data_IF_173778802174
#
_entry.id   IF_173778802174
#
_cell.length_a   1.000
_cell.length_b   1.000
_cell.length_c   1.000
_cell.angle_alpha   90.00
_cell.angle_beta   90.00
_cell.angle_gamma   90.00
#
_symmetry.space_group_name_H-M   'P 1'
#
loop_
_entity.id
_entity.type
_entity.pdbx_description
1 polymer ?
#
# COMPACT_ATOMS: atom_id res chain seq x y z
N UNK A 1 -21.38 19.46 -26.87
CA UNK A 1 -20.63 17.61 -27.18
C UNK A 1 -20.86 16.63 -25.95
N UNK A 2 -21.66 15.85 -25.42
CA UNK A 2 -21.63 15.32 -24.25
C UNK A 2 -20.77 13.92 -24.54
N UNK A 3 -19.75 13.62 -23.93
CA UNK A 3 -19.12 12.46 -24.03
C UNK A 3 -19.36 11.92 -22.74
N UNK A 4 -19.80 10.58 -22.77
CA UNK A 4 -19.74 9.37 -22.07
C UNK A 4 -18.47 9.28 -20.97
N UNK A 5 -18.61 9.72 -19.96
CA UNK A 5 -17.66 8.74 -18.99
C UNK A 5 -18.25 9.14 -17.01
N UNK A 6 -19.13 8.85 -16.20
CA UNK A 6 -19.75 8.77 -15.54
C UNK A 6 -18.98 9.07 -13.91
N UNK A 7 -17.90 10.05 -14.18
CA UNK A 7 -17.42 10.80 -12.82
C UNK A 7 -17.64 11.61 -12.61
N UNK A 8 -18.46 11.93 -11.64
CA UNK A 8 -18.50 13.33 -10.85
C UNK A 8 -17.44 13.97 -10.99
N UNK A 9 -17.56 14.93 -11.02
CA UNK A 9 -15.95 16.22 -11.10
C UNK A 9 -15.88 16.20 -9.70
N UNK A 10 -14.33 15.33 -9.21
CA UNK A 10 -13.86 15.49 -7.77
C UNK A 10 -13.69 17.04 -7.67
N UNK A 11 -14.76 18.16 -7.07
CA UNK A 11 -14.32 19.13 -7.03
C UNK A 11 -13.70 19.44 -5.91
N UNK A 12 -12.93 20.83 -5.78
CA UNK A 12 -12.41 21.12 -3.94
C UNK A 12 -13.36 21.96 -3.43
N UNK A 13 -13.99 21.57 -2.34
CA UNK A 13 -14.85 23.03 -1.78
C UNK A 13 -13.99 24.14 -1.42
N UNK A 14 -14.58 24.99 -2.12
CA UNK A 14 -14.37 26.54 -1.86
C UNK A 14 -13.42 26.87 -0.45
N UNK A 15 -13.83 26.12 0.38
CA UNK A 15 -13.60 26.80 2.11
C UNK A 15 -12.46 25.74 2.70
N UNK A 16 -11.78 25.14 1.68
CA UNK A 16 -10.74 24.26 1.89
C UNK A 16 -9.77 24.00 0.41
N UNK A 17 -9.96 24.58 -0.11
CA UNK A 17 -9.51 24.63 -1.57
C UNK A 17 -7.80 25.20 -1.32
N UNK A 18 -6.76 24.76 -1.84
CA UNK A 18 -5.65 25.49 -1.75
C UNK A 18 -5.37 26.51 -3.31
N UNK A 19 -4.99 27.59 -2.56
CA UNK A 19 -5.16 29.03 -3.86
C UNK A 19 -4.00 29.16 -3.95
N UNK A 20 -3.35 29.53 -5.43
CA UNK A 20 -2.38 29.67 -5.87
C UNK A 20 -1.88 30.88 -6.15
N UNK A 21 -0.84 31.54 -5.43
CA UNK A 21 -0.63 32.95 -5.39
C UNK A 21 -0.61 33.58 -7.49
N UNK A 22 -1.34 34.52 -7.90
CA UNK A 22 -1.42 34.79 -9.29
C UNK A 22 0.42 35.03 -10.28
N UNK A 23 -0.02 33.88 -10.81
CA UNK A 23 1.06 34.41 -11.55
C UNK A 23 0.57 35.28 -12.82
N UNK A 24 1.68 36.05 -13.82
CA UNK A 24 1.14 36.50 -14.76
C UNK A 24 0.11 36.06 -15.57
N UNK A 25 -0.47 34.91 -15.46
CA UNK A 25 -1.77 34.48 -16.36
C UNK A 25 -3.02 34.32 -15.53
N UNK A 26 -2.74 34.79 -14.43
CA UNK A 26 -4.30 35.20 -13.46
C UNK A 26 -5.09 33.92 -12.82
N UNK A 27 -5.08 32.56 -13.35
CA UNK A 27 -5.44 31.77 -12.46
C UNK A 27 -4.94 31.34 -11.15
N UNK A 28 -5.13 31.20 -10.29
CA UNK A 28 -4.97 30.90 -8.52
C UNK A 28 -5.70 29.36 -8.57
N UNK A 29 -6.17 28.54 -9.33
CA UNK A 29 -6.64 27.22 -9.02
C UNK A 29 -6.09 26.57 -9.20
N UNK A 30 -6.11 25.81 -7.59
CA UNK A 30 -5.37 24.15 -8.32
C UNK A 30 -6.63 23.04 -7.69
N UNK A 31 -6.62 21.95 -8.34
CA UNK A 31 -7.49 20.77 -7.81
C UNK A 31 -7.00 20.27 -6.11
N UNK A 32 -6.77 20.91 -5.28
CA UNK A 32 -6.08 20.56 -3.86
C UNK A 32 -7.23 21.06 -3.02
N UNK A 33 -7.25 20.36 -1.64
CA UNK A 33 -7.45 20.75 -0.77
C UNK A 33 -6.84 20.64 0.65
N UNK A 34 -6.62 21.51 1.31
CA UNK A 34 -6.14 21.49 3.24
C UNK A 34 -7.05 20.51 3.82
N UNK A 35 -6.71 19.27 4.54
CA UNK A 35 -7.53 18.33 5.23
C UNK A 35 -6.68 18.05 6.73
N UNK A 36 -7.66 18.83 7.48
CA UNK A 36 -7.17 18.96 9.30
C UNK A 36 -7.90 18.00 9.72
N UNK A 37 -6.72 17.09 9.93
CA UNK A 37 -6.72 15.85 10.45
C UNK A 37 -5.88 16.35 11.93
N UNK A 38 -4.92 16.86 11.79
CA UNK A 38 -3.97 17.31 12.95
C UNK A 38 -3.01 18.58 12.65
N UNK A 39 -2.07 19.09 13.17
CA UNK A 39 -0.85 19.71 13.18
C UNK A 39 -0.07 18.99 12.13
N UNK A 40 0.08 19.75 11.12
CA UNK A 40 0.91 19.10 9.67
C UNK A 40 0.27 18.36 8.86
N UNK A 41 -1.36 18.70 9.13
CA UNK A 41 -2.14 17.76 8.00
C UNK A 41 -1.56 18.01 6.71
N UNK A 42 -2.07 16.54 6.03
CA UNK A 42 -1.21 16.40 4.60
C UNK A 42 -2.54 17.28 3.82
N UNK A 43 -2.04 17.26 2.27
CA UNK A 43 -2.36 17.94 1.01
C UNK A 43 -3.22 16.85 0.00
N UNK A 44 -4.09 16.76 -0.03
CA UNK A 44 -4.33 15.22 -1.11
C UNK A 44 -5.09 16.62 -2.03
N UNK A 45 -3.96 16.84 -3.60
CA UNK A 45 -4.09 17.39 -4.84
C UNK A 45 -4.57 16.07 -5.30
N UNK A 46 -5.02 16.59 -6.44
CA UNK A 46 -5.42 15.59 -7.65
C UNK A 46 -3.88 15.26 -8.86
N UNK A 47 -3.76 14.36 -9.14
CA UNK A 47 -3.33 13.62 -9.85
C UNK A 47 -2.68 14.93 -11.23
N UNK A 48 -1.43 15.74 -11.47
CA UNK A 48 -1.13 16.43 -12.59
C UNK A 48 -1.58 15.83 -13.68
N UNK A 49 -2.21 17.06 -14.39
CA UNK A 49 -2.95 17.05 -15.77
C UNK A 49 -1.67 17.42 -16.70
N UNK A 50 -1.46 17.65 -18.58
CA UNK A 50 -0.96 18.35 -18.93
C UNK A 50 -0.47 19.51 -19.08
N UNK A 51 -1.88 19.91 -18.84
CA UNK A 51 -1.80 21.44 -18.40
C UNK A 51 -1.77 22.43 -17.04
N UNK A 52 -1.28 21.60 -15.96
CA UNK A 52 -1.61 21.79 -14.82
C UNK A 52 -0.28 21.40 -13.75
N UNK A 53 0.85 20.84 -14.64
CA UNK A 53 1.96 20.34 -13.79
C UNK A 53 2.92 21.43 -13.37
N UNK A 54 3.06 22.77 -14.28
CA UNK A 54 3.45 24.13 -13.83
C UNK A 54 2.88 24.64 -12.42
N UNK A 55 1.70 24.94 -12.35
CA UNK A 55 0.56 24.86 -10.89
C UNK A 55 1.06 23.68 -9.78
N UNK A 56 1.16 22.72 -10.66
CA UNK A 56 1.83 21.43 -9.08
C UNK A 56 2.85 22.34 -8.26
N UNK A 57 4.01 22.27 -9.42
CA UNK A 57 5.29 22.70 -8.85
C UNK A 57 4.84 24.11 -8.31
N UNK A 58 4.15 24.92 -8.59
CA UNK A 58 4.09 26.31 -7.54
C UNK A 58 3.28 25.98 -6.65
N UNK A 59 2.56 25.04 -6.53
CA UNK A 59 2.37 24.70 -5.05
C UNK A 59 3.08 23.94 -4.35
N UNK A 60 3.82 23.11 -4.52
CA UNK A 60 4.81 22.49 -3.81
C UNK A 60 6.32 23.68 -3.45
N UNK A 61 6.25 24.34 -3.96
CA UNK A 61 6.91 25.61 -3.72
C UNK A 61 6.40 26.33 -2.93
N UNK A 62 4.88 26.91 -2.95
CA UNK A 62 4.58 27.88 -2.41
C UNK A 62 3.97 27.82 -1.29
N UNK A 63 3.35 26.11 -0.70
CA UNK A 63 3.53 25.24 0.40
C UNK A 63 4.46 24.84 1.19
N UNK A 64 5.60 25.25 0.55
CA UNK A 64 6.90 24.47 1.16
C UNK A 64 7.24 22.80 1.18
N UNK A 65 6.46 22.13 0.56
CA UNK A 65 6.14 20.51 0.37
C UNK A 65 7.39 20.06 0.31
N UNK A 66 7.84 19.17 1.18
CA UNK A 66 9.82 18.74 0.96
C UNK A 66 9.46 16.80 0.58
N UNK A 67 7.97 16.75 1.09
CA UNK A 67 7.41 14.87 0.62
C UNK A 67 6.65 14.92 -0.08
N UNK A 68 6.70 14.41 -0.97
CA UNK A 68 5.51 13.81 -2.02
C UNK A 68 4.95 12.56 -1.88
N UNK A 69 4.30 12.21 -1.83
CA UNK A 69 3.37 10.58 -1.77
C UNK A 69 2.30 10.65 -3.22
N UNK A 70 2.78 9.42 -4.15
CA UNK A 70 2.49 9.43 -4.99
C UNK A 70 1.38 7.20 -5.37
N UNK A 71 0.53 7.64 -5.07
CA UNK A 71 -0.07 6.08 -4.88
C UNK A 71 -0.61 5.52 -6.25
N UNK A 72 0.07 6.33 -7.42
CA UNK A 72 -0.83 5.62 -8.53
C UNK A 72 -0.24 5.76 -9.78
N UNK A 73 0.04 4.67 -10.53
CA UNK A 73 0.70 4.66 -11.71
C UNK A 73 0.30 5.53 -12.52
N UNK A 74 1.26 6.07 -13.59
CA UNK A 74 0.86 7.33 -14.72
C UNK A 74 0.16 6.29 -15.98
N UNK A 75 -0.09 5.15 -16.00
CA UNK A 75 -0.88 4.44 -16.70
C UNK A 75 -0.96 3.52 -16.18
N UNK A 76 -2.75 2.92 -16.04
CA UNK A 76 -3.13 1.75 -15.46
C UNK A 76 -4.50 1.10 -16.50
N UNK A 77 -4.31 -0.50 -16.77
CA UNK A 77 -5.68 -0.92 -17.97
C UNK A 77 -5.61 0.51 -19.06
N UNK A 78 -4.53 1.18 -19.53
CA UNK A 78 -4.37 1.50 -20.83
C UNK A 78 -5.03 3.22 -20.25
N UNK A 79 -5.35 3.67 -19.28
CA UNK A 79 -5.90 4.61 -18.98
C UNK A 79 -4.98 5.72 -18.11
N UNK A 80 -4.88 6.78 -18.53
CA UNK A 80 -4.01 7.81 -17.94
C UNK A 80 -4.67 7.94 -16.32
N UNK A 81 -3.55 7.76 -15.55
CA UNK A 81 -4.11 8.39 -14.24
C UNK A 81 -3.33 9.56 -13.51
N UNK A 82 -2.01 9.59 -13.85
CA UNK A 82 -1.24 10.46 -13.78
C UNK A 82 -0.07 11.57 -14.96
N UNK A 83 -0.10 12.80 -14.91
CA UNK A 83 1.04 12.84 -16.11
C UNK A 83 2.41 12.54 -15.13
N UNK A 84 3.64 12.47 -15.98
CA UNK A 84 4.84 12.51 -15.44
C UNK A 84 4.93 14.11 -15.10
N UNK A 85 5.06 14.52 -14.08
CA UNK A 85 5.20 15.78 -13.39
C UNK A 85 7.02 15.82 -13.03
N UNK A 86 7.69 15.15 -13.58
CA UNK A 86 9.37 15.20 -12.95
C UNK A 86 10.17 14.70 -14.41
N UNK A 87 11.39 15.06 -13.93
CA UNK A 87 12.45 14.60 -15.47
C UNK A 87 13.01 13.42 -14.92
N UNK A 88 13.94 12.70 -15.75
CA UNK A 88 15.11 11.81 -15.88
C UNK A 88 16.41 12.47 -15.58
N UNK A 89 16.55 13.69 -15.80
CA UNK A 89 17.52 14.62 -15.27
C UNK A 89 17.44 15.97 -14.40
N UNK A 90 16.91 17.09 -15.82
CA UNK A 90 16.33 17.87 -15.23
C UNK A 90 15.78 18.78 -16.51
N UNK A 91 14.52 19.27 -15.48
CA UNK A 91 13.70 20.06 -16.40
C UNK A 91 13.19 21.44 -15.76
N UNK A 92 12.68 22.32 -17.05
CA UNK A 92 11.84 23.11 -16.42
C UNK A 92 10.83 23.18 -16.62
N UNK A 93 9.93 23.57 -15.54
CA UNK A 93 8.34 23.81 -15.14
C UNK A 93 7.61 25.89 -15.40
N UNK A 94 7.79 26.42 -16.12
CA UNK A 94 7.71 28.02 -15.91
C UNK A 94 8.76 28.30 -15.45
N UNK A 95 8.78 28.98 -13.80
CA UNK A 95 9.46 29.66 -13.21
C UNK A 95 10.85 28.54 -11.97
N UNK A 96 10.40 26.80 -12.26
CA UNK A 96 11.06 26.33 -11.32
C UNK A 96 12.02 25.04 -12.43
N UNK A 97 13.06 24.99 -12.05
CA UNK A 97 14.31 24.23 -12.58
C UNK A 97 14.04 23.04 -11.37
N UNK A 98 13.53 21.42 -12.09
CA UNK A 98 13.59 20.49 -11.27
C UNK A 98 14.70 19.62 -11.13
N UNK A 99 15.20 19.00 -10.44
CA UNK A 99 16.68 18.30 -11.21
C UNK A 99 16.20 17.15 -10.32
N UNK A 100 16.46 15.97 -10.91
CA UNK A 100 16.83 14.23 -9.76
C UNK A 100 17.78 14.20 -9.50
N UNK A 101 18.67 14.31 -7.94
CA UNK A 101 19.48 14.21 -7.48
C UNK A 101 19.78 12.54 -7.28
N UNK A 102 18.67 12.13 -7.06
CA UNK A 102 19.16 9.93 -6.63
C UNK A 102 17.84 9.79 -6.93
N UNK A 103 18.04 8.58 -6.88
CA UNK A 103 16.84 7.59 -7.35
C UNK A 103 17.31 6.05 -6.57
N UNK A 104 16.52 5.84 -5.86
CA UNK A 104 15.64 4.21 -5.78
C UNK A 104 14.58 3.46 -5.81
N UNK A 105 15.35 2.21 -6.30
CA UNK A 105 14.12 1.37 -6.67
C UNK A 105 13.93 0.36 -5.88
N UNK A 106 12.66 -0.02 -5.20
CA UNK A 106 12.78 -1.65 -4.16
C UNK A 106 11.56 -2.12 -5.12
N UNK A 107 11.11 -3.24 -4.62
CA UNK A 107 9.56 -4.14 -4.44
C UNK A 107 8.68 -3.41 -4.67
N UNK A 108 7.62 -2.52 -5.27
CA UNK A 108 6.75 -2.11 -5.29
C UNK A 108 6.67 -0.58 -4.94
N UNK A 109 8.22 0.30 -4.75
CA UNK A 109 8.19 1.88 -4.22
C UNK A 109 9.16 1.91 -5.01
N UNK A 110 9.17 3.45 -5.62
CA UNK A 110 10.15 4.10 -6.01
C UNK A 110 10.58 5.35 -5.46
N UNK A 111 11.52 5.85 -4.61
CA UNK A 111 11.99 6.92 -4.12
C UNK A 111 12.79 7.91 -5.00
N UNK A 112 12.78 9.20 -5.03
CA UNK A 112 13.37 9.89 -5.60
C UNK A 112 13.95 11.23 -5.00
N UNK A 113 14.76 12.06 -4.80
CA UNK A 113 15.34 13.23 -4.24
C UNK A 113 15.48 13.89 -5.53
N UNK A 114 14.57 15.32 -5.42
CA UNK A 114 14.77 16.59 -6.35
C UNK A 114 15.78 17.56 -5.97
N UNK A 115 15.97 18.30 -6.23
CA UNK A 115 16.44 19.85 -6.46
C UNK A 115 15.32 20.65 -6.95
N UNK A 116 14.66 21.39 -6.12
CA UNK A 116 13.65 22.16 -6.64
C UNK A 116 14.57 23.92 -6.61
N UNK A 117 14.16 24.32 -7.78
CA UNK A 117 15.07 25.64 -8.12
C UNK A 117 13.92 26.84 -8.62
N UNK A 118 13.42 27.87 -8.24
CA UNK A 118 12.72 28.96 -8.15
C UNK A 118 13.55 30.31 -8.94
N UNK A 119 13.27 30.54 -10.28
CA UNK A 119 14.07 31.78 -10.88
C UNK A 119 13.45 32.71 -9.80
N UNK A 120 15.08 33.60 -9.70
CA UNK A 120 14.78 35.12 -8.58
C UNK A 120 15.59 34.14 -7.32
N UNK A 121 15.06 33.14 -7.22
CA UNK A 121 15.53 32.71 -5.55
C UNK A 121 16.89 31.95 -5.32
N UNK A 122 17.67 32.68 -4.49
CA UNK A 122 18.78 32.04 -4.32
C UNK A 122 18.87 30.36 -3.86
N UNK A 123 18.33 30.39 -3.19
CA UNK A 123 18.45 28.62 -1.84
C UNK A 123 17.40 27.74 -2.66
N UNK A 124 17.81 26.50 -3.56
CA UNK A 124 17.07 25.70 -3.72
C UNK A 124 16.35 24.98 -2.44
N UNK A 125 15.19 24.24 -2.75
CA UNK A 125 14.66 22.85 -2.01
C UNK A 125 15.04 21.56 -2.31
N UNK A 126 15.12 20.73 -1.34
CA UNK A 126 15.11 19.36 -1.26
C UNK A 126 13.41 18.59 -1.55
N UNK A 127 13.39 18.07 -2.44
CA UNK A 127 12.05 17.65 -2.44
C UNK A 127 12.12 15.61 -2.32
N UNK A 128 11.70 15.27 -1.38
CA UNK A 128 11.53 13.43 -1.90
C UNK A 128 10.09 13.36 -1.99
N UNK A 129 10.50 12.46 -3.13
CA UNK A 129 9.12 11.49 -3.77
C UNK A 129 8.78 10.03 -3.44
N UNK A 130 8.17 9.56 -2.58
CA UNK A 130 7.72 8.34 -2.78
C UNK A 130 6.44 7.76 -3.62
N UNK A 131 6.85 6.96 -4.40
CA UNK A 131 6.01 6.47 -6.05
C UNK A 131 5.55 5.31 -5.66
N UNK A 132 4.45 4.71 -4.99
CA UNK A 132 4.11 3.01 -4.51
C UNK A 132 3.49 3.03 -5.69
N UNK A 133 3.60 1.72 -5.86
CA UNK A 133 3.22 0.87 -6.77
C UNK A 133 2.38 -0.53 -7.14
N UNK A 134 2.31 -0.75 -5.70
CA UNK A 134 1.49 -1.95 -5.19
C UNK A 134 -0.01 -2.08 -5.13
N UNK A 135 -0.70 -0.75 -5.49
CA UNK A 135 -2.00 -0.22 -5.40
C UNK A 135 -2.46 -0.23 -6.80
N UNK A 136 -3.15 -1.65 -6.87
CA UNK A 136 -3.78 -2.02 -8.30
C UNK A 136 -5.15 -0.78 -8.37
N UNK A 137 -5.65 -0.62 -10.09
CA UNK A 137 -6.64 -0.05 -10.56
C UNK A 137 -7.67 -0.30 -9.54
N UNK A 138 -8.07 -1.81 -9.52
CA UNK A 138 -9.31 -2.05 -9.06
C UNK A 138 -8.59 -2.83 -7.56
N UNK A 139 -9.18 -2.71 -6.66
CA UNK A 139 -9.13 -3.33 -5.06
C UNK A 139 -8.06 -2.77 -4.44
N UNK A 140 -7.10 -3.60 -3.61
CA UNK A 140 -6.47 -2.82 -2.48
C UNK A 140 -5.12 -3.79 -2.48
N UNK A 141 -4.00 -3.16 -1.77
CA UNK A 141 -2.77 -3.83 -1.77
C UNK A 141 -3.10 -4.94 -0.80
N UNK A 142 -2.02 -5.99 -1.87
CA UNK A 142 -2.23 -7.74 -0.83
C UNK A 142 -1.68 -7.60 0.11
N UNK A 143 -0.72 -7.06 0.29
CA UNK A 143 0.39 -6.94 1.75
C UNK A 143 0.32 -5.59 2.21
N UNK A 144 -0.33 -4.72 3.23
CA UNK A 144 -0.44 -3.65 3.79
C UNK A 144 0.79 -3.56 4.49
N UNK A 145 1.78 -4.19 4.75
CA UNK A 145 2.94 -4.31 5.87
C UNK A 145 3.58 -3.04 4.67
N UNK A 146 4.23 -2.75 3.25
CA UNK A 146 4.67 -1.79 2.67
C UNK A 146 4.28 -0.52 2.79
N UNK A 147 2.73 -0.73 2.86
CA UNK A 147 2.25 1.02 3.04
C UNK A 147 1.95 1.39 4.28
N UNK A 148 2.34 0.62 5.11
CA UNK A 148 2.80 1.09 6.93
C UNK A 148 3.92 1.23 6.91
N UNK A 149 5.11 0.70 5.93
CA UNK A 149 6.35 0.74 6.21
C UNK A 149 6.52 2.39 5.55
N UNK A 150 5.66 2.50 4.34
CA UNK A 150 6.28 3.75 3.71
C UNK A 150 5.40 5.12 4.64
N UNK A 151 4.06 4.65 5.49
CA UNK A 151 3.85 5.78 6.46
C UNK A 151 4.92 6.27 7.37
N UNK A 152 5.41 5.28 7.99
CA UNK A 152 6.58 5.34 9.06
C UNK A 152 7.93 5.86 8.37
N UNK A 153 8.39 5.75 7.18
CA UNK A 153 9.00 7.04 6.26
C UNK A 153 8.30 7.91 6.04
N UNK A 154 7.72 8.58 6.06
CA UNK A 154 6.78 9.73 5.81
C UNK A 154 6.73 10.37 7.00
N UNK A 155 5.86 9.65 8.22
CA UNK A 155 6.01 10.62 9.57
C UNK A 155 7.15 10.90 10.27
N UNK A 156 8.51 9.97 9.79
CA UNK A 156 9.82 10.02 10.75
C UNK A 156 10.56 11.24 9.61
N UNK A 157 10.38 11.73 8.40
CA UNK A 157 10.79 12.76 7.75
C UNK A 157 9.92 13.92 8.42
N UNK A 158 8.35 14.06 8.60
CA UNK A 158 8.07 15.37 9.24
C UNK A 158 8.54 15.36 10.19
N UNK A 159 9.05 14.81 11.50
CA UNK A 159 9.68 14.82 12.73
C UNK A 159 10.98 15.44 12.17
N UNK A 160 11.70 14.41 11.45
CA UNK A 160 13.52 15.07 11.66
C UNK A 160 13.97 16.53 10.49
N UNK A 161 12.56 16.22 9.72
CA UNK A 161 13.10 18.09 8.83
C UNK A 161 11.79 18.65 8.48
N UNK A 162 10.80 18.96 9.64
CA UNK A 162 9.89 20.10 9.79
C UNK A 162 9.81 20.86 8.11
N UNK A 163 9.07 20.60 7.55
CA UNK A 163 8.40 21.37 6.13
C UNK A 163 7.08 21.91 6.21
N UNK A 164 6.97 21.98 5.01
CA UNK A 164 5.05 22.08 4.63
C UNK A 164 4.42 21.18 4.47
N UNK A 165 3.28 20.57 4.73
CA UNK A 165 2.88 19.84 4.21
C UNK A 165 3.01 19.09 3.78
N UNK A 166 2.95 17.28 4.21
CA UNK A 166 3.26 16.42 3.28
C UNK A 166 2.10 16.28 1.84
N UNK A 167 2.08 16.17 0.78
CA UNK A 167 1.56 16.19 -0.46
C UNK A 167 1.63 14.60 -0.85
N UNK A 168 -0.06 14.34 -0.54
CA UNK A 168 -0.57 12.74 -1.07
C UNK A 168 -1.30 12.88 -2.02
N UNK A 169 -1.20 12.12 -3.23
CA UNK A 169 -1.56 12.21 -4.48
C UNK A 169 -1.73 10.69 -5.16
N UNK A 170 -3.01 10.56 -5.90
CA UNK A 170 -3.58 9.50 -6.43
C UNK A 170 -3.48 9.94 -7.84
N UNK A 171 -4.90 9.70 -8.57
CA UNK A 171 -5.36 10.12 -9.45
C UNK A 171 -6.07 10.88 -9.44
N UNK A 172 -7.33 11.15 -8.80
CA UNK A 172 -8.38 12.15 -8.53
C UNK A 172 -8.06 12.67 -6.91
N UNK A 173 -7.29 12.10 -6.53
CA UNK A 173 -6.99 12.49 -5.41
C UNK A 173 -8.21 12.34 -4.10
N UNK A 174 -8.94 11.12 -4.02
CA UNK A 174 -10.10 10.67 -3.09
C UNK A 174 -9.91 9.33 -2.85
N UNK A 175 -9.40 8.70 -3.34
CA UNK A 175 -9.64 6.91 -3.28
C UNK A 175 -8.62 6.89 -2.39
N UNK A 176 -7.15 6.19 -2.98
CA UNK A 176 -5.76 5.68 -2.32
C UNK A 176 -5.41 6.72 -1.56
N UNK A 177 -5.62 7.99 -1.96
CA UNK A 177 -5.05 9.43 -1.09
C UNK A 177 -5.93 9.30 -0.01
N UNK A 178 -7.73 9.53 0.20
CA UNK A 178 -7.72 9.33 1.18
C UNK A 178 -7.77 7.87 2.07
N UNK A 179 -7.22 6.62 1.57
CA UNK A 179 -7.06 6.22 2.60
C UNK A 179 -5.75 5.74 3.21
N UNK A 180 -4.87 6.72 2.66
CA UNK A 180 -3.74 6.79 3.15
C UNK A 180 -3.80 7.87 4.22
N UNK A 181 -4.55 8.80 3.93
CA UNK A 181 -4.59 10.31 4.90
C UNK A 181 -5.20 9.69 6.00
N UNK A 182 -6.61 9.09 5.94
CA UNK A 182 -7.07 8.24 6.87
C UNK A 182 -6.54 7.23 7.89
N UNK A 183 -5.46 6.33 7.24
CA UNK A 183 -5.07 5.65 7.80
C UNK A 183 -3.66 6.17 8.96
N UNK A 184 -2.76 7.33 8.33
CA UNK A 184 -1.92 7.61 9.25
C UNK A 184 -2.63 8.43 10.39
N UNK A 185 -3.79 9.40 10.37
CA UNK A 185 -4.77 10.51 11.35
C UNK A 185 -5.21 8.71 12.50
N UNK A 186 -5.74 7.72 11.82
CA UNK A 186 -6.04 6.62 12.89
C UNK A 186 -5.09 6.36 13.73
N UNK A 187 -4.08 5.58 12.68
CA UNK A 187 -2.58 4.96 13.47
C UNK A 187 -2.40 5.89 14.78
N UNK A 188 -2.47 7.60 14.31
CA UNK A 188 -1.82 8.54 15.52
C UNK A 188 -3.22 8.79 16.43
N UNK A 189 -4.17 8.75 16.26
CA UNK A 189 -5.21 8.07 17.09
C UNK A 189 -5.35 7.16 18.07
N UNK A 190 -5.21 6.04 17.43
CA UNK A 190 -4.72 4.88 18.01
C UNK A 190 -3.79 4.50 19.08
N UNK A 191 -2.71 5.66 19.18
CA UNK A 191 -1.24 5.64 19.99
C UNK A 191 -1.48 6.64 21.08
N UNK A 192 -2.63 7.95 20.90
CA UNK A 192 -2.58 8.54 21.53
C UNK A 192 -3.68 8.66 22.59
N UNK A 193 -4.58 7.72 22.05
CA UNK A 193 -6.44 7.78 22.81
C UNK A 193 -6.56 6.40 23.35
N UNK A 194 -5.88 5.68 22.67
CA UNK A 194 -6.24 4.28 22.97
C UNK A 194 -7.77 3.72 22.15
N UNK A 195 -7.97 4.59 21.34
CA UNK A 195 -9.37 3.97 20.34
C UNK A 195 -9.08 4.80 19.59
N UNK A 196 -9.71 4.37 18.28
CA UNK A 196 -9.98 4.46 16.84
C UNK A 196 -11.46 4.95 16.38
N UNK A 197 -11.30 5.97 15.58
CA UNK A 197 -13.00 6.07 15.22
C UNK A 197 -12.92 6.24 13.27
N UNK A 198 -12.86 5.10 12.65
CA UNK A 198 -12.45 4.67 11.22
C UNK A 198 -13.95 5.80 10.89
N UNK A 199 -14.81 5.51 11.17
CA UNK A 199 -16.25 6.14 10.54
C UNK A 199 -16.45 7.82 10.74
N UNK A 200 -16.62 8.50 11.51
CA UNK A 200 -16.26 9.68 12.13
C UNK A 200 -14.67 10.30 11.23
N UNK A 201 -13.77 9.38 11.16
CA UNK A 201 -12.50 10.36 10.44
C UNK A 201 -12.96 10.13 9.28
N UNK A 202 -13.62 9.29 8.55
CA UNK A 202 -13.54 9.12 6.71
C UNK A 202 -15.15 10.47 6.79
N UNK A 203 -16.01 10.23 7.40
CA UNK A 203 -17.03 11.64 7.39
C UNK A 203 -16.22 12.81 7.45
N UNK A 204 -15.17 13.26 8.63
CA UNK A 204 -14.70 14.90 8.38
C UNK A 204 -13.96 14.80 7.29
N UNK A 205 -13.66 13.59 6.50
CA UNK A 205 -12.67 13.68 5.13
C UNK A 205 -13.68 14.19 4.35
N UNK A 206 -14.51 13.64 3.86
CA UNK A 206 -15.46 13.93 3.41
C UNK A 206 -15.94 15.23 3.69
N UNK A 207 -16.33 15.62 4.48
CA UNK A 207 -16.92 17.11 5.05
C UNK A 207 -15.73 18.33 4.37
N UNK A 208 -14.93 17.97 3.63
CA UNK A 208 -13.35 18.90 3.45
C UNK A 208 -12.78 18.97 1.80
N UNK A 209 -13.10 17.47 1.50
CA UNK A 209 -13.06 16.95 -0.23
C UNK A 209 -14.10 16.01 -0.25
N UNK A 210 -14.77 15.86 -1.19
CA UNK A 210 -15.75 15.24 -1.73
C UNK A 210 -15.41 13.31 -1.81
N UNK A 211 -16.37 12.33 -1.46
CA UNK A 211 -15.72 11.20 -1.80
C UNK A 211 -14.40 10.58 -1.08
N UNK A 212 -13.86 11.15 -0.37
CA UNK A 212 -12.62 10.59 0.49
C UNK A 212 -12.54 9.27 0.91
N UNK A 213 -11.98 8.08 0.50
CA UNK A 213 -11.77 6.87 0.84
C UNK A 213 -13.19 6.04 -0.33
N UNK A 214 -13.03 5.82 -1.59
CA UNK A 214 -14.23 6.55 -2.54
C UNK A 214 -14.89 4.85 -2.40
N UNK A 215 -14.35 4.04 -2.40
CA UNK A 215 -14.96 2.64 -2.52
C UNK A 215 -15.35 1.81 -1.35
N UNK A 216 -16.04 0.56 -1.16
CA UNK A 216 -15.98 -0.27 0.16
C UNK A 216 -14.76 -0.98 0.41
N UNK A 217 -14.20 -1.55 -0.50
CA UNK A 217 -12.74 -2.47 -0.54
C UNK A 217 -11.67 -1.60 0.07
N UNK A 218 -11.92 -0.51 0.14
CA UNK A 218 -10.98 0.64 0.32
C UNK A 218 -10.75 0.85 1.47
N UNK A 219 -12.77 1.09 2.14
CA UNK A 219 -13.13 1.40 3.69
C UNK A 219 -12.80 0.05 4.23
N UNK A 220 -13.00 -1.14 3.76
CA UNK A 220 -12.80 -2.34 4.38
C UNK A 220 -11.23 -2.76 5.10
N UNK A 221 -10.26 -2.23 3.55
CA UNK A 221 -8.90 -2.36 3.90
C UNK A 221 -8.29 -1.74 4.95
N UNK A 222 -9.18 -0.13 5.07
CA UNK A 222 -8.32 0.64 5.66
C UNK A 222 -8.81 0.16 7.49
N UNK A 223 -9.63 -0.81 7.53
CA UNK A 223 -9.88 -1.15 9.23
C UNK A 223 -8.59 -2.56 9.08
N UNK A 224 -8.38 -3.30 7.93
CA UNK A 224 -7.39 -4.43 8.15
C UNK A 224 -6.22 -3.83 8.21
N UNK A 225 -5.60 -2.84 8.06
CA UNK A 225 -4.34 -2.02 7.66
C UNK A 225 -4.15 -1.70 9.25
N UNK A 226 -5.55 -0.66 9.64
CA UNK A 226 -5.31 -0.12 10.59
C UNK A 226 -4.98 -0.79 12.07
N UNK A 227 -5.71 -2.43 11.81
CA UNK A 227 -5.28 -3.42 12.38
C UNK A 227 -4.10 -3.84 12.69
N UNK A 228 -3.53 -4.13 11.44
CA UNK A 228 -1.77 -4.54 11.07
C UNK A 228 -1.16 -3.43 12.18
N UNK A 229 -1.20 -1.96 11.89
CA UNK A 229 -0.65 -1.06 12.26
C UNK A 229 -0.43 -1.04 13.97
N UNK A 230 -1.71 -1.19 14.74
CA UNK A 230 -1.63 -0.95 15.86
C UNK A 230 -1.46 -2.37 16.55
N UNK A 231 -1.36 -3.62 16.10
CA UNK A 231 -1.22 -5.11 16.35
C UNK A 231 0.18 -5.18 16.68
N UNK A 232 0.85 -4.99 15.44
CA UNK A 232 2.28 -4.75 15.45
C UNK A 232 3.39 -4.01 15.46
N UNK A 233 3.16 -2.97 15.03
CA UNK A 233 4.11 -1.58 15.18
C UNK A 233 4.94 -1.85 14.33
N UNK A 234 6.26 -0.94 14.57
CA UNK A 234 7.45 -1.21 13.76
C UNK A 234 8.51 -2.84 14.28
N UNK A 235 8.23 -3.52 13.58
CA UNK A 235 9.13 -4.78 13.73
C UNK A 235 9.81 -5.29 13.10
N UNK A 236 10.57 -4.05 12.44
CA UNK A 236 11.89 -4.08 11.38
C UNK A 236 13.47 -3.68 12.09
N UNK A 237 14.11 -4.72 12.06
CA UNK A 237 15.23 -4.47 12.56
C UNK A 237 16.75 -4.09 11.41
N UNK A 238 17.58 -3.20 11.72
CA UNK A 238 18.28 -3.09 10.87
C UNK A 238 19.53 -4.30 10.67
N UNK A 239 20.56 -4.43 9.60
CA UNK A 239 20.72 -6.18 9.90
C UNK A 239 21.98 -5.78 10.53
N UNK A 240 22.59 -4.39 10.69
CA UNK A 240 23.33 -4.21 11.87
C UNK A 240 23.43 -4.23 13.23
N UNK A 241 22.28 -4.30 13.95
CA UNK A 241 21.37 -4.81 14.75
C UNK A 241 20.62 -5.68 15.21
N UNK A 242 20.74 -6.80 14.30
CA UNK A 242 20.30 -8.38 14.16
C UNK A 242 20.82 -9.17 15.41
N UNK A 243 21.86 -9.12 15.08
CA UNK A 243 22.94 -9.99 16.70
C UNK A 243 22.55 -9.40 17.62
N UNK A 244 22.34 -8.20 18.17
CA UNK A 244 22.12 -7.64 19.38
C UNK A 244 20.64 -7.81 19.86
N UNK A 245 19.64 -7.83 18.97
CA UNK A 245 18.37 -7.93 18.79
C UNK A 245 18.12 -9.42 19.54
N UNK A 246 18.96 -10.16 18.79
CA UNK A 246 18.66 -11.84 19.24
C UNK A 246 19.01 -12.04 20.46
N UNK A 247 19.96 -11.20 21.01
CA UNK A 247 20.91 -11.87 22.53
C UNK A 247 19.92 -11.14 22.97
N UNK A 248 19.23 -10.33 22.99
CA UNK A 248 18.34 -9.47 24.10
C UNK A 248 17.11 -10.49 24.29
N UNK A 249 17.02 -11.07 23.26
CA UNK A 249 15.41 -12.15 23.91
C UNK A 249 16.03 -13.85 24.51
N UNK A 250 17.00 -13.75 24.22
CA UNK A 250 17.89 -15.24 24.98
C UNK A 250 18.05 -14.48 26.73
N UNK A 251 17.90 -13.49 26.82
CA UNK A 251 18.43 -13.42 28.21
C UNK A 251 17.20 -12.71 28.72
N UNK A 252 15.95 -12.00 28.24
CA UNK A 252 14.68 -12.02 28.54
C UNK A 252 13.54 -12.85 29.06
N UNK A 253 13.98 -14.70 27.97
CA UNK A 253 13.16 -15.54 28.35
C UNK A 253 13.37 -16.41 29.96
N UNK A 254 15.03 -16.11 30.57
CA UNK A 254 15.45 -16.79 31.35
C UNK A 254 14.94 -15.76 32.87
N UNK A 255 14.21 -15.22 32.09
CA UNK A 255 14.05 -14.01 33.38
C UNK A 255 12.68 -13.42 33.75
N UNK A 256 11.67 -13.73 32.74
CA UNK A 256 10.19 -13.14 32.64
C UNK A 256 9.35 -13.87 31.76
N UNK A 257 8.56 -14.53 32.64
CA UNK A 257 7.15 -15.38 31.44
C UNK A 257 6.38 -14.98 30.82
N UNK A 258 6.78 -14.10 30.33
CA UNK A 258 5.88 -12.69 28.98
C UNK A 258 6.78 -12.15 28.74
N UNK A 259 7.36 -13.28 28.11
CA UNK A 259 8.85 -12.58 26.71
C UNK A 259 8.11 -11.95 25.58
N UNK A 260 8.97 -11.28 24.98
CA UNK A 260 8.43 -10.19 23.75
C UNK A 260 8.24 -11.00 22.89
N UNK A 261 9.13 -11.92 22.76
CA UNK A 261 8.99 -13.05 21.27
C UNK A 261 7.48 -13.63 21.39
N UNK A 262 7.01 -14.12 22.84
CA UNK A 262 5.52 -14.52 23.43
C UNK A 262 4.76 -13.51 22.90
N UNK A 263 4.85 -12.27 23.10
CA UNK A 263 3.64 -11.59 22.58
C UNK A 263 3.86 -10.73 21.06
N UNK A 264 4.63 -10.85 20.47
CA UNK A 264 4.89 -10.85 18.93
C UNK A 264 4.14 -11.84 18.30
N UNK A 265 4.66 -13.82 18.50
CA UNK A 265 3.95 -14.64 18.04
C UNK A 265 2.69 -14.49 18.71
N UNK A 266 1.97 -14.23 19.86
CA UNK A 266 0.44 -13.94 20.32
C UNK A 266 0.20 -12.71 19.10
N UNK A 267 0.45 -11.76 18.95
CA UNK A 267 -0.27 -11.22 17.79
C UNK A 267 0.05 -11.67 16.24
N UNK A 268 0.73 -12.98 16.04
CA UNK A 268 0.56 -13.38 14.59
C UNK A 268 -0.49 -14.45 14.60
N UNK A 269 -0.66 -14.97 15.73
CA UNK A 269 -1.87 -15.64 16.22
C UNK A 269 -3.36 -14.98 15.96
N UNK A 270 -3.29 -13.71 16.49
CA UNK A 270 -4.57 -12.96 16.12
C UNK A 270 -4.91 -13.22 14.44
N UNK A 271 -3.50 -12.52 13.59
CA UNK A 271 -4.14 -12.27 12.17
C UNK A 271 -4.59 -13.79 11.88
N UNK A 272 -3.67 -15.04 12.33
CA UNK A 272 -4.11 -16.07 12.11
C UNK A 272 -5.66 -15.99 11.72
N UNK A 273 -6.26 -16.10 13.09
CA UNK A 273 -7.72 -15.81 13.55
C UNK A 273 -8.33 -15.24 12.61
N UNK A 274 -7.93 -13.75 12.13
CA UNK A 274 -8.57 -13.07 10.90
C UNK A 274 -8.65 -13.50 9.95
N UNK A 275 -7.25 -14.39 9.37
CA UNK A 275 -7.07 -14.91 7.82
C UNK A 275 -7.80 -16.34 7.83
N UNK A 276 -8.34 -16.88 9.14
CA UNK A 276 -8.55 -17.85 8.71
C UNK A 276 -10.27 -18.00 8.69
N UNK A 277 -10.80 -16.26 8.77
CA UNK A 277 -12.41 -16.45 8.21
C UNK A 277 -12.46 -15.94 6.36
N UNK A 278 -11.28 -16.39 6.07
CA UNK A 278 -11.61 -16.24 4.25
C UNK A 278 -12.02 -17.84 3.90
N UNK A 279 -12.60 -17.58 2.60
CA UNK A 279 -13.60 -18.45 2.52
C UNK A 279 -12.69 -19.22 1.62
N UNK A 280 -13.13 -20.66 2.51
CA UNK A 280 -12.36 -22.00 1.90
C UNK A 280 -13.34 -23.23 1.30
N UNK A 281 -14.12 -22.10 0.31
CA UNK A 281 -15.19 -23.35 0.10
C UNK A 281 -14.95 -24.21 -0.77
N UNK A 282 -14.06 -24.48 -2.05
CA UNK A 282 -13.75 -25.31 -2.49
C UNK A 282 -13.02 -26.36 -1.99
N UNK A 283 -11.97 -26.21 -0.62
CA UNK A 283 -11.37 -26.96 0.02
C UNK A 283 -12.48 -27.54 0.91
N UNK A 284 -13.37 -26.88 1.33
CA UNK A 284 -14.71 -27.62 2.27
C UNK A 284 -15.44 -28.56 1.45
N UNK A 285 -15.36 -28.86 0.07
CA UNK A 285 -16.67 -29.31 -0.59
C UNK A 285 -15.93 -31.16 -0.09
N UNK A 286 -17.47 -31.88 0.00
CA UNK A 286 -17.30 -33.26 0.48
C UNK A 286 -16.40 -34.27 -0.82
N UNK A 287 -16.52 -33.27 -1.75
CA UNK A 287 -15.33 -34.45 -2.14
C UNK A 287 -13.80 -34.45 -2.78
N UNK A 288 -13.59 -33.03 -2.02
CA UNK A 288 -12.10 -32.29 -1.46
C UNK A 288 -12.06 -32.89 0.20
N UNK A 289 -12.72 -32.90 1.07
CA UNK A 289 -12.10 -33.58 2.18
C UNK A 289 -11.32 -34.09 2.64
N UNK A 290 -11.22 -35.72 1.47
CA UNK A 290 -10.47 -36.61 1.32
C UNK A 290 -9.53 -36.15 0.76
N UNK A 291 -9.64 -35.30 0.44
CA UNK A 291 -7.84 -34.68 0.06
C UNK A 291 -6.68 -33.89 0.84
N UNK A 292 -7.26 -33.86 2.03
CA UNK A 292 -7.12 -32.77 2.81
C UNK A 292 -6.52 -33.18 4.35
N UNK A 293 -5.42 -33.28 4.67
CA UNK A 293 -4.25 -33.85 5.92
C UNK A 293 -4.80 -33.43 6.86
N UNK A 294 -4.87 -31.70 7.13
CA UNK A 294 -5.43 -31.59 8.45
C UNK A 294 -6.85 -30.95 8.00
N UNK A 295 -7.63 -31.35 8.61
CA UNK A 295 -9.33 -30.59 8.33
C UNK A 295 -9.46 -28.88 8.71
N UNK A 296 -8.63 -28.80 9.83
CA UNK A 296 -8.10 -27.00 9.94
C UNK A 296 -7.44 -26.65 9.48
N UNK A 297 -6.63 -26.98 8.29
CA UNK A 297 -5.82 -26.48 7.55
C UNK A 297 -6.14 -26.57 5.95
N UNK A 298 -7.09 -25.85 5.73
CA UNK A 298 -7.83 -25.48 4.68
C UNK A 298 -7.00 -24.38 3.42
N UNK A 299 -6.49 -24.38 2.24
CA UNK A 299 -6.15 -23.38 1.34
C UNK A 299 -7.51 -22.37 1.43
N UNK A 300 -6.99 -20.95 1.19
CA UNK A 300 -8.38 -20.29 0.87
C UNK A 300 -8.35 -20.62 -0.62
N UNK A 301 -9.78 -20.04 -1.01
CA UNK A 301 -10.28 -19.80 -2.55
C UNK A 301 -9.33 -18.61 -2.99
N UNK A 302 -8.86 -17.46 -2.58
CA UNK A 302 -8.11 -16.34 -3.11
C UNK A 302 -6.78 -16.89 -3.49
N UNK A 303 -5.90 -17.75 -2.75
CA UNK A 303 -4.48 -17.77 -2.32
C UNK A 303 -4.30 -19.64 -3.45
N UNK A 304 -5.32 -20.09 -3.86
CA UNK A 304 -5.12 -21.76 -4.22
C UNK A 304 -5.27 -21.29 -5.84
N UNK A 305 -3.81 -22.74 -6.09
CA UNK A 305 -4.16 -23.32 -7.35
C UNK A 305 -4.98 -23.63 -7.94
N UNK A 306 -5.12 -23.43 -9.39
CA UNK A 306 -6.24 -24.29 -10.51
C UNK A 306 -5.75 -25.23 -10.85
N UNK A 307 -5.68 -26.55 -10.94
CA UNK A 307 -5.36 -27.88 -11.54
C UNK A 307 -6.25 -27.72 -13.15
N UNK A 308 -5.43 -27.22 -14.09
CA UNK A 308 -6.20 -27.49 -15.32
C UNK A 308 -5.76 -28.43 -16.27
N UNK A 309 -4.58 -29.69 -16.00
CA UNK A 309 -4.26 -31.00 -16.23
C UNK A 309 -4.90 -32.02 -15.87
N UNK A 310 -5.76 -31.71 -14.12
CA UNK A 310 -5.99 -33.16 -13.56
C UNK A 310 -7.52 -32.77 -14.08
N UNK A 311 -8.45 -32.86 -14.06
CA UNK A 311 -10.31 -32.81 -14.51
C UNK A 311 -11.03 -33.70 -13.17
N UNK A 312 -11.58 -32.95 -12.56
CA UNK A 312 -12.65 -34.21 -12.45
C UNK A 312 -13.62 -34.20 -13.20
N UNK A 313 -14.68 -35.50 -12.83
CA UNK A 313 -16.02 -36.55 -13.78
C UNK A 313 -16.36 -35.42 -14.56
N UNK A 314 -16.65 -34.22 -13.76
CA UNK A 314 -17.68 -33.15 -15.01
C UNK A 314 -16.97 -32.43 -15.45
N UNK A 315 -15.67 -32.46 -16.06
CA UNK A 315 -14.85 -31.43 -16.80
C UNK A 315 -14.47 -30.53 -15.81
N UNK A 316 -14.95 -30.47 -14.32
CA UNK A 316 -14.11 -28.51 -13.46
C UNK A 316 -12.92 -29.29 -12.84
N UNK A 317 -11.83 -28.25 -12.94
CA UNK A 317 -10.63 -28.19 -12.69
C UNK A 317 -10.24 -28.72 -11.01
N UNK A 318 -9.49 -29.49 -11.11
CA UNK A 318 -9.29 -30.41 -10.11
C UNK A 318 -8.59 -29.71 -8.99
N UNK A 319 -8.93 -29.93 -7.69
CA UNK A 319 -7.99 -29.39 -6.65
C UNK A 319 -7.38 -30.37 -5.70
N UNK A 320 -6.16 -29.96 -5.32
CA UNK A 320 -5.14 -29.68 -4.11
C UNK A 320 -4.99 -28.58 -3.09
N UNK A 321 -4.59 -29.94 -2.16
CA UNK A 321 -4.81 -28.68 -0.68
C UNK A 321 -2.91 -27.62 -1.10
N UNK A 322 -3.00 -26.90 -1.27
CA UNK A 322 -1.92 -25.74 -1.99
C UNK A 322 -2.44 -24.54 -2.25
N UNK A 323 -1.05 -23.35 -1.46
CA UNK A 323 -2.00 -22.32 -1.72
C UNK A 323 -0.46 -21.18 -2.33
N UNK A 324 -0.47 -20.48 -3.01
CA UNK A 324 0.62 -19.64 -3.21
C UNK A 324 1.04 -18.40 -2.07
N UNK A 325 2.60 -18.58 -2.56
CA UNK A 325 3.53 -17.64 -1.63
C UNK A 325 4.29 -16.55 -2.53
N UNK A 326 4.60 -15.45 -1.74
CA UNK A 326 5.09 -14.59 -2.23
C UNK A 326 6.62 -14.96 -2.32
N UNK A 327 7.81 -14.22 -2.99
CA UNK A 327 8.91 -14.60 -2.53
C UNK A 327 8.97 -12.37 -2.28
N UNK A 328 10.48 -12.36 -2.00
CA UNK A 328 10.64 -10.80 -2.07
C UNK A 328 10.15 -9.92 -2.67
N UNK A 329 11.06 -10.43 -4.48
CA UNK A 329 10.54 -9.57 -5.41
C UNK A 329 9.69 -10.02 -6.42
N UNK A 330 8.93 -11.34 -6.04
CA UNK A 330 7.98 -11.55 -7.33
C UNK A 330 6.85 -12.61 -6.31
N UNK A 331 5.56 -11.72 -6.70
CA UNK A 331 4.07 -12.52 -6.03
C UNK A 331 4.01 -14.35 -6.75
N UNK A 332 3.54 -14.72 -5.91
CA UNK A 332 2.62 -15.93 -6.55
C UNK A 332 4.10 -17.02 -6.59
N UNK A 333 5.37 -17.17 -6.45
CA UNK A 333 6.53 -17.47 -6.60
C UNK A 333 6.98 -18.68 -6.11
N UNK A 334 6.29 -18.77 -4.92
CA UNK A 334 6.20 -20.42 -4.14
C UNK A 334 5.11 -20.89 -3.97
N UNK A 335 4.89 -22.28 -4.01
CA UNK A 335 3.79 -22.97 -4.11
C UNK A 335 3.77 -23.71 -3.04
N UNK A 336 3.34 -23.86 -1.58
CA UNK A 336 3.46 -24.14 -0.50
C UNK A 336 2.07 -25.29 -0.39
N UNK A 337 2.45 -26.73 -0.01
CA UNK A 337 1.50 -28.01 -0.46
C UNK A 337 1.75 -28.62 0.83
N UNK A 338 0.53 -29.37 1.33
CA UNK A 338 0.77 -30.65 2.59
C UNK A 338 1.77 -31.97 1.49
N UNK A 339 2.40 -32.44 1.99
CA UNK A 339 2.91 -33.98 1.46
C UNK A 339 1.35 -34.78 0.75
N UNK A 340 1.99 -35.06 -0.06
CA UNK A 340 1.09 -35.92 -1.29
C UNK A 340 0.27 -37.08 -0.46
N UNK A 341 -1.07 -37.21 -0.69
CA UNK A 341 -1.34 -38.52 -0.43
C UNK A 341 -1.12 -39.52 -1.76
N UNK A 342 -0.95 -41.02 -1.16
CA UNK A 342 -1.03 -41.92 -2.82
C UNK A 342 -2.34 -41.60 -3.72
N UNK A 343 -3.60 -41.15 -2.90
CA UNK A 343 -5.13 -40.54 -4.08
C UNK A 343 -4.84 -39.40 -4.11
N UNK A 344 -3.47 -38.19 -4.29
CA UNK A 344 -3.44 -37.33 -4.43
C UNK A 344 -2.40 -37.02 -4.93
N UNK A 345 -1.75 -38.24 -5.57
CA UNK A 345 -0.05 -38.18 -6.29
C UNK A 345 -0.33 -37.43 -8.01
N UNK A 346 -1.50 -38.20 -8.22
CA UNK A 346 -1.82 -37.29 -9.84
C UNK A 346 -2.29 -35.86 -9.68
N UNK A 347 -2.72 -35.20 -8.79
CA UNK A 347 -3.28 -34.04 -8.33
C UNK A 347 -2.21 -33.15 -8.34
N UNK A 348 -1.00 -33.90 -7.65
CA UNK A 348 0.35 -33.21 -7.38
C UNK A 348 1.27 -33.22 -8.13
N UNK A 349 1.18 -34.15 -9.29
CA UNK A 349 1.67 -34.06 -10.81
C UNK A 349 1.35 -32.80 -11.73
N UNK A 350 -0.38 -32.77 -11.48
CA UNK A 350 -1.19 -31.52 -12.02
C UNK A 350 -0.39 -30.57 -11.79
N UNK A 351 0.21 -30.40 -10.46
CA UNK A 351 0.35 -28.94 -9.97
C UNK A 351 1.59 -28.41 -10.48
N UNK A 352 2.70 -29.42 -10.15
CA UNK A 352 3.92 -29.58 -10.76
C UNK A 352 3.81 -28.86 -12.31
N UNK A 353 2.89 -29.94 -13.05
CA UNK A 353 3.21 -29.50 -14.45
C UNK A 353 2.56 -28.35 -15.00
N UNK A 354 0.97 -27.89 -14.45
CA UNK A 354 0.29 -26.35 -14.87
C UNK A 354 1.07 -25.57 -14.22
N UNK A 355 1.85 -25.25 -13.19
CA UNK A 355 2.60 -24.09 -12.86
C UNK A 355 3.86 -24.43 -13.10
N UNK A 356 4.57 -25.10 -13.99
CA UNK A 356 6.10 -24.90 -14.42
C UNK A 356 6.80 -25.34 -13.19
N UNK A 357 7.03 -26.19 -12.08
CA UNK A 357 7.56 -26.15 -11.13
C UNK A 357 8.72 -26.86 -11.56
N UNK A 358 10.02 -26.41 -11.39
CA UNK A 358 11.49 -27.04 -11.40
C UNK A 358 11.73 -27.81 -10.86
N UNK A 359 11.72 -27.45 -9.44
CA UNK A 359 11.81 -28.05 -8.19
C UNK A 359 11.16 -27.74 -7.00
N UNK A 360 11.39 -29.32 -6.25
CA UNK A 360 10.43 -29.74 -5.60
C UNK A 360 11.11 -29.49 -4.14
N UNK A 361 10.75 -29.29 -3.08
CA UNK A 361 11.53 -29.05 -1.21
C UNK A 361 10.93 -30.07 -0.39
N UNK A 362 11.42 -30.98 -0.25
CA UNK A 362 10.99 -32.22 0.85
C UNK A 362 11.33 -31.96 2.15
N UNK A 363 10.44 -31.25 3.33
CA UNK A 363 11.10 -31.17 4.67
C UNK A 363 10.68 -32.05 5.50
N UNK A 364 10.44 -33.36 5.11
CA UNK A 364 9.88 -34.63 6.02
C UNK A 364 11.19 -35.74 5.65
N UNK A 365 11.16 -36.42 6.64
CA UNK A 365 11.59 -37.46 5.94
C UNK A 365 10.82 -38.72 5.32
N UNK A 366 11.46 -39.10 3.76
CA UNK A 366 10.37 -39.16 2.98
C UNK A 366 10.40 -41.16 3.71
#
# INVERSE_FOLDING_TARGET
>A
RQSTDSHLPSLSDDHCRVVLQPSDMGNDYINASYVDVAQGSPLPPQGPLPGTVVDFWQMVWQEKISVIVMLTGLVEQNKTKCEQYWPEQEQVYGDFTVTLNNARTTTGLIARIFCLRKAGCALPRVVEQFHYLLWPDHGVPRNPAQLLWLLEVVNKRGVEAPAGPVLVHCSAGIGRTGTFVALDFLLKMGKAEGKVDVFHCVQRLREQRVSMVQTKEQYIFLYEVLLEGLLCGSTGVPVESIASHVHCFQEAETSRPNSILEKEFKNLQKFSELFQLLPCREAAKPSNQPKNRNPRILPADSYRPILMSSLNADGSPGYINAVFANTYNEDDRIIITQLPFLSTLVDFWALVWDYTCTSVVVLNQL
#
